data_IF_142405231194
#
_entry.id   IF_142405231194
#
_cell.length_a   1.000
_cell.length_b   1.000
_cell.length_c   1.000
_cell.angle_alpha   90.00
_cell.angle_beta   90.00
_cell.angle_gamma   90.00
#
_symmetry.space_group_name_H-M   'P 1'
#
loop_
_entity.id
_entity.type
_entity.pdbx_description
1 polymer ?
#
# COMPACT_ATOMS: atom_id res chain seq x y z
N UNK A 1 -18.64 -7.72 -1.29
CA UNK A 1 -19.43 -6.51 -1.09
C UNK A 1 -19.25 -5.30 -1.90
N UNK A 2 -20.03 -4.59 -2.11
CA UNK A 2 -19.83 -3.10 -3.30
C UNK A 2 -18.98 -2.62 -2.78
N UNK A 3 -18.48 -1.93 -3.82
CA UNK A 3 -17.31 -0.59 -3.37
C UNK A 3 -18.05 -0.02 -3.18
N UNK A 4 -17.34 0.93 -1.92
CA UNK A 4 -18.14 2.24 -1.31
C UNK A 4 -17.11 3.31 -1.65
N UNK A 5 -17.61 4.42 -2.23
CA UNK A 5 -19.27 4.66 -2.64
C UNK A 5 -19.97 4.19 -3.37
N UNK A 6 -19.55 3.81 -4.39
CA UNK A 6 -20.41 3.06 -5.21
C UNK A 6 -19.70 2.77 -6.78
N UNK A 7 -19.80 1.27 -7.23
CA UNK A 7 -19.68 1.39 -8.50
C UNK A 7 -19.17 1.75 -9.44
N UNK A 8 -17.96 2.16 -9.89
CA UNK A 8 -18.26 3.30 -11.01
C UNK A 8 -18.91 3.23 -12.34
N UNK A 9 -18.93 1.68 -12.65
CA UNK A 9 -19.02 1.19 -13.81
C UNK A 9 -20.47 1.04 -13.94
N UNK A 10 -21.50 1.42 -12.83
CA UNK A 10 -22.65 1.46 -12.66
C UNK A 10 -23.29 3.09 -12.44
N UNK A 11 -22.53 3.78 -11.65
CA UNK A 11 -23.17 4.95 -11.21
C UNK A 11 -22.52 6.03 -11.84
N UNK A 12 -21.70 6.02 -12.56
CA UNK A 12 -20.66 7.20 -13.64
C UNK A 12 -19.73 7.85 -12.67
N UNK A 13 -19.81 7.53 -11.63
CA UNK A 13 -19.04 8.17 -10.29
C UNK A 13 -17.58 7.57 -10.10
N UNK A 14 -16.63 8.47 -10.55
CA UNK A 14 -15.00 7.76 -10.38
C UNK A 14 -14.81 7.86 -9.12
N UNK A 15 -15.33 8.95 -7.90
CA UNK A 15 -14.93 9.03 -6.70
C UNK A 15 -14.73 7.50 -5.84
N UNK A 16 -14.32 6.58 -6.37
CA UNK A 16 -14.08 5.35 -5.51
C UNK A 16 -12.77 5.58 -6.27
N UNK A 17 -12.59 5.64 -7.59
CA UNK A 17 -11.32 5.38 -8.65
C UNK A 17 -10.06 6.21 -8.11
N UNK A 18 -10.69 7.65 -7.53
CA UNK A 18 -9.96 8.81 -6.82
C UNK A 18 -9.61 8.01 -5.28
N UNK A 19 -10.83 7.82 -4.46
CA UNK A 19 -10.41 6.77 -3.41
C UNK A 19 -9.23 6.34 -2.97
N UNK A 20 -9.23 5.29 -4.20
CA UNK A 20 -7.90 4.29 -4.44
C UNK A 20 -6.55 4.93 -4.61
N UNK A 21 -6.49 6.11 -5.17
CA UNK A 21 -5.45 6.50 -5.49
C UNK A 21 -4.62 7.44 -4.62
N UNK A 22 -5.44 8.19 -3.63
CA UNK A 22 -5.64 8.96 -2.31
C UNK A 22 -4.17 8.09 -1.81
N UNK A 23 -3.41 9.48 -1.24
CA UNK A 23 -2.54 9.35 -0.14
C UNK A 23 -2.64 8.95 1.07
N UNK A 24 -4.05 9.57 1.41
CA UNK A 24 -4.37 8.86 2.68
C UNK A 24 -5.40 7.32 2.44
N UNK A 25 -5.02 5.99 3.44
CA UNK A 25 -5.21 4.81 2.97
C UNK A 25 -6.94 4.59 3.61
N UNK A 26 -7.90 4.36 2.76
CA UNK A 26 -9.04 4.15 3.79
C UNK A 26 -8.56 3.12 5.33
N UNK A 27 -9.76 2.64 5.88
CA UNK A 27 -9.67 1.45 6.66
C UNK A 27 -9.59 0.20 6.21
N UNK A 28 -10.31 0.20 4.87
CA UNK A 28 -9.99 -1.02 4.19
C UNK A 28 -9.03 -1.02 3.39
N UNK A 29 -8.42 -0.74 2.99
CA UNK A 29 -7.09 -0.43 2.17
C UNK A 29 -6.04 -0.85 3.18
N UNK A 30 -5.92 -0.38 4.55
CA UNK A 30 -4.69 -0.49 5.55
C UNK A 30 -5.15 -1.80 6.17
N UNK A 31 -6.49 -2.34 6.39
CA UNK A 31 -6.74 -3.69 6.77
C UNK A 31 -6.08 -4.99 6.29
N UNK A 32 -6.10 -4.76 4.55
CA UNK A 32 -5.25 -5.70 3.82
C UNK A 32 -4.34 -5.85 3.75
N UNK A 33 -3.33 -4.93 4.35
CA UNK A 33 -1.94 -5.19 4.59
C UNK A 33 -1.96 -6.14 5.50
N UNK A 34 -2.68 -6.70 6.58
CA UNK A 34 -2.50 -7.30 7.66
C UNK A 34 -2.99 -8.72 6.62
N UNK A 35 -3.34 -9.09 6.21
CA UNK A 35 -3.30 -10.44 5.18
C UNK A 35 -2.32 -11.14 5.03
N UNK A 36 -1.38 -10.42 3.99
CA UNK A 36 -0.16 -10.99 3.38
C UNK A 36 0.92 -9.85 3.34
N UNK A 37 2.46 -10.26 3.75
CA UNK A 37 3.49 -9.06 3.17
C UNK A 37 3.16 -8.30 1.79
N UNK A 38 2.41 -9.56 0.58
CA UNK A 38 2.62 -8.81 -0.40
C UNK A 38 1.66 -7.64 -0.84
N UNK A 39 0.89 -7.39 0.43
CA UNK A 39 -0.61 -6.60 0.18
C UNK A 39 0.07 -5.35 0.80
N UNK A 40 0.82 -5.23 1.80
CA UNK A 40 1.99 -4.28 2.12
C UNK A 40 2.71 -3.36 0.40
N UNK A 41 3.40 -4.77 0.38
CA UNK A 41 4.48 -4.70 -0.75
C UNK A 41 3.61 -3.96 -1.93
N UNK A 42 2.80 -4.32 -2.68
CA UNK A 42 2.07 -3.67 -3.21
C UNK A 42 1.41 -2.04 -3.55
N UNK A 43 1.07 -2.04 -2.36
CA UNK A 43 0.95 -0.58 -1.71
C UNK A 43 1.63 0.12 -1.57
N UNK A 44 1.73 1.66 -2.54
CA UNK A 44 2.95 2.61 -2.10
C UNK A 44 2.53 3.05 -0.86
N UNK A 45 1.80 3.42 -0.17
CA UNK A 45 1.60 3.77 1.16
C UNK A 45 1.67 2.74 2.05
N UNK A 46 1.36 1.92 1.95
CA UNK A 46 2.48 0.39 2.81
C UNK A 46 3.24 0.09 2.68
N UNK A 47 4.12 0.17 1.60
CA UNK A 47 6.06 0.13 1.59
C UNK A 47 6.04 1.31 2.28
N UNK A 48 6.07 2.74 2.16
CA UNK A 48 6.23 4.03 2.66
C UNK A 48 6.03 3.61 4.24
N UNK A 49 5.06 3.01 5.24
CA UNK A 49 4.88 2.93 6.21
C UNK A 49 5.51 1.71 6.87
N UNK A 50 5.73 0.49 5.91
CA UNK A 50 6.56 -0.54 6.29
C UNK A 50 8.24 0.22 6.05
N UNK A 51 8.70 0.70 5.42
CA UNK A 51 9.78 1.40 5.47
C UNK A 51 10.16 2.14 6.45
N UNK A 52 9.05 3.09 6.81
CA UNK A 52 9.72 4.00 7.94
C UNK A 52 9.39 2.96 9.24
N UNK A 53 8.99 1.85 9.28
CA UNK A 53 8.95 1.00 10.75
C UNK A 53 10.33 0.52 10.54
N UNK A 54 11.06 -0.16 9.34
CA UNK A 54 12.15 -0.79 9.04
C UNK A 54 13.27 0.10 9.76
N UNK A 55 13.16 1.70 9.08
CA UNK A 55 14.46 2.37 9.81
C UNK A 55 14.06 2.39 11.12
N UNK A 56 12.92 3.10 12.06
CA UNK A 56 12.81 3.15 13.16
C UNK A 56 13.58 1.90 13.44
N UNK A 57 13.53 0.47 13.30
CA UNK A 57 14.79 -0.72 14.01
C UNK A 57 15.93 -0.70 12.87
N UNK A 58 16.64 -0.13 12.31
CA UNK A 58 17.56 0.21 11.77
C UNK A 58 17.78 -1.50 10.59
N UNK A 59 16.66 -2.07 9.95
CA UNK A 59 16.80 -3.05 9.36
C UNK A 59 15.55 -2.45 8.05
N UNK A 60 16.12 -1.09 7.05
CA UNK A 60 15.54 -0.65 6.13
C UNK A 60 15.87 -0.82 4.68
N UNK A 61 17.48 -1.89 4.94
CA UNK A 61 18.16 -1.90 3.71
C UNK A 61 17.67 -3.31 3.42
N UNK A 62 16.83 -4.06 3.90
CA UNK A 62 16.24 -5.90 3.65
C UNK A 62 15.33 -4.97 2.52
N UNK A 63 14.12 -3.99 2.80
CA UNK A 63 13.42 -3.33 1.85
C UNK A 63 13.83 -2.44 0.12
N UNK A 64 14.47 -1.96 0.73
CA UNK A 64 15.49 -1.42 0.04
C UNK A 64 15.74 -2.08 -1.24
N UNK A 65 16.62 -3.13 -0.91
CA UNK A 65 17.07 -3.80 -1.60
C UNK A 65 16.40 -4.82 -2.38
N UNK A 66 15.17 -5.03 -1.44
CA UNK A 66 14.10 -5.86 -2.42
C UNK A 66 13.49 -5.40 -3.38
N UNK A 67 12.61 -3.89 -3.21
CA UNK A 67 12.65 -3.22 -3.90
C UNK A 67 13.34 -2.71 -5.29
N UNK A 68 14.63 -2.85 -4.94
CA UNK A 68 15.90 -2.29 -6.21
C UNK A 68 15.49 -3.38 -6.91
N UNK A 69 15.47 -4.80 -6.28
CA UNK A 69 15.20 -5.78 -7.40
C UNK A 69 14.19 -6.16 -8.10
N UNK A 70 13.37 -5.76 -7.67
CA UNK A 70 11.85 -5.25 -8.21
C UNK A 70 11.77 -4.87 -9.48
N UNK A 71 12.68 -3.61 -9.30
CA UNK A 71 12.73 -2.26 -10.41
C UNK A 71 13.34 -2.58 -11.32
N UNK A 72 14.49 -3.71 -11.44
CA UNK A 72 15.57 -4.11 -12.11
C UNK A 72 14.80 -5.20 -13.58
N UNK A 73 13.64 -5.94 -12.57
CA UNK A 73 12.59 -6.45 -13.14
C UNK A 73 12.37 -5.92 -14.51
N UNK A 74 11.88 -4.46 -14.09
CA UNK A 74 10.96 -3.66 -15.09
C UNK A 74 11.46 -2.93 -15.81
N UNK A 75 12.91 -2.84 -15.89
CA UNK A 75 13.90 -2.03 -16.86
C UNK A 75 14.06 -2.05 -18.11
N UNK A 76 14.11 -1.77 -18.93
CA UNK A 76 14.88 -1.75 -20.43
C UNK A 76 16.19 -2.77 -20.03
N UNK A 77 16.54 -3.94 -21.13
CA UNK A 77 17.25 -4.84 -21.24
C UNK A 77 18.64 -4.19 -20.74
N UNK A 78 18.79 -3.10 -21.71
CA UNK A 78 20.31 -2.25 -22.12
C UNK A 78 20.20 -1.41 -20.92
N UNK A 79 19.20 -1.32 -19.80
CA UNK A 79 19.67 -0.69 -18.79
C UNK A 79 20.12 -1.96 -17.17
N UNK A 80 19.92 -3.04 -17.50
CA UNK A 80 20.05 -4.35 -16.81
C UNK A 80 21.05 -4.56 -15.77
N UNK A 81 22.13 -4.57 -16.68
CA UNK A 81 23.20 -4.88 -16.45
C UNK A 81 23.91 -3.34 -15.77
N UNK A 82 23.94 -2.35 -15.65
CA UNK A 82 24.20 -1.28 -15.03
C UNK A 82 23.37 -0.99 -13.50
N UNK A 83 22.33 -1.02 -13.40
CA UNK A 83 21.21 -1.14 -12.40
C UNK A 83 21.71 -2.39 -11.21
N UNK A 84 22.72 -3.78 -11.71
CA UNK A 84 22.62 -4.83 -11.44
C UNK A 84 23.56 -5.13 -10.40
N UNK A 85 24.79 -3.77 -11.36
CA UNK A 85 26.07 -3.27 -10.43
C UNK A 85 26.13 -2.81 -9.53
N UNK A 86 24.68 -1.46 -9.48
CA UNK A 86 24.75 -0.62 -8.77
C UNK A 86 24.34 -1.40 -7.58
N UNK A 87 23.19 -2.27 -7.75
CA UNK A 87 22.26 -3.15 -6.27
C UNK A 87 23.68 -3.65 -5.90
N UNK A 88 24.28 -4.60 -6.61
CA UNK A 88 25.69 -5.29 -5.90
C UNK A 88 26.77 -4.31 -5.12
N UNK A 89 26.83 -3.17 -5.56
CA UNK A 89 28.06 -2.45 -4.78
C UNK A 89 27.37 -1.66 -3.32
N UNK A 90 25.74 -1.40 -3.97
CA UNK A 90 25.21 -0.72 -2.45
C UNK A 90 24.92 -1.86 -1.49
N UNK A 91 24.24 -3.37 -1.81
CA UNK A 91 23.97 -4.15 -0.45
C UNK A 91 24.59 -5.18 -0.16
N UNK A 92 25.54 -6.07 -1.50
CA UNK A 92 26.26 -7.14 -1.09
C UNK A 92 27.80 -7.02 -1.46
N UNK A 93 28.43 -6.21 -2.06
CA UNK A 93 30.23 -5.81 -2.23
C UNK A 93 30.88 -6.10 -1.03
N UNK A 94 31.42 -6.26 -0.73
CA UNK A 94 32.24 -6.79 0.82
C UNK A 94 32.72 -5.24 1.22
N UNK A 95 31.95 -4.62 2.45
CA UNK A 95 31.75 -3.17 2.48
C UNK A 95 30.58 -2.37 2.12
N UNK A 96 29.78 -2.69 1.20
CA UNK A 96 28.47 -1.99 0.91
C UNK A 96 28.30 -1.16 2.17
N UNK A 97 27.66 0.11 1.56
CA UNK A 97 27.22 0.58 2.87
C UNK A 97 25.88 0.39 3.35
N UNK A 98 25.18 -0.35 2.73
CA UNK A 98 23.70 -0.85 2.92
C UNK A 98 23.16 -2.11 3.54
N UNK A 99 24.58 -2.99 3.65
CA UNK A 99 24.83 -4.52 3.23
C UNK A 99 23.61 -5.29 3.73
N UNK A 100 22.72 -6.35 3.29
CA UNK A 100 21.99 -7.13 3.58
C UNK A 100 22.34 -8.39 4.62
N UNK A 101 21.26 -8.79 5.52
CA UNK A 101 21.79 -10.15 5.91
C UNK A 101 21.25 -11.51 4.67
N UNK A 102 22.55 -12.02 4.31
CA UNK A 102 22.18 -13.05 3.74
C UNK A 102 23.14 -14.51 3.49
N UNK A 103 22.30 -15.31 3.57
CA UNK A 103 23.00 -16.90 3.68
C UNK A 103 24.05 -17.06 2.74
N UNK A 104 24.74 -17.92 3.13
CA UNK A 104 26.00 -18.46 1.94
C UNK A 104 25.83 -18.86 0.64
N UNK A 105 24.74 -19.49 0.42
CA UNK A 105 24.45 -20.08 -0.62
C UNK A 105 23.57 -19.08 -1.51
N UNK A 106 22.54 -18.46 -0.53
CA UNK A 106 22.51 -17.52 -1.68
C UNK A 106 23.21 -16.24 -2.15
N UNK A 107 24.08 -15.84 -1.47
CA UNK A 107 25.06 -15.21 -1.71
C UNK A 107 25.91 -15.20 -2.56
N UNK A 108 26.75 -16.35 -2.79
CA UNK A 108 27.78 -17.38 -3.43
C UNK A 108 26.86 -17.23 -4.88
N UNK A 109 25.53 -17.55 -5.10
CA UNK A 109 24.52 -17.88 -6.31
C UNK A 109 24.97 -16.48 -7.31
N UNK A 110 24.44 -15.52 -6.17
CA UNK A 110 24.34 -14.37 -6.45
C UNK A 110 25.63 -13.49 -7.22
N UNK A 111 26.62 -14.15 -6.17
CA UNK A 111 27.88 -13.43 -6.85
C UNK A 111 28.07 -13.93 -8.04
N UNK A 112 27.88 -15.05 -8.27
CA UNK A 112 28.33 -16.16 -9.97
C UNK A 112 27.31 -14.89 -10.94
N UNK A 113 25.56 -14.93 -10.44
CA UNK A 113 25.00 -14.45 -11.66
C UNK A 113 25.07 -13.21 -11.67
N UNK A 114 25.64 -12.22 -10.98
CA UNK A 114 26.17 -10.77 -11.37
C UNK A 114 27.65 -10.15 -12.18
N UNK A 115 27.79 -11.53 -12.79
CA UNK A 115 29.16 -11.56 -13.52
C UNK A 115 28.67 -11.03 -15.04
N UNK A 116 27.72 -11.86 -15.13
CA UNK A 116 27.17 -11.66 -16.39
C UNK A 116 25.11 -11.56 -16.12
N UNK A 117 24.91 -10.62 -15.74
CA UNK A 117 23.97 -10.04 -14.69
C UNK A 117 22.32 -9.97 -15.58
N UNK A 118 21.47 -10.83 -15.47
CA UNK A 118 19.98 -10.94 -15.99
C UNK A 118 19.25 -10.25 -15.27
N UNK A 119 17.77 -10.56 -15.71
CA UNK A 119 17.05 -9.76 -14.94
C UNK A 119 16.42 -10.15 -13.58
N UNK A 120 17.19 -11.57 -13.49
CA UNK A 120 16.94 -12.48 -12.29
C UNK A 120 17.87 -12.93 -11.63
N UNK A 121 19.06 -12.28 -11.67
CA UNK A 121 20.28 -12.20 -10.84
C UNK A 121 20.39 -12.48 -9.59
N UNK A 122 19.27 -11.89 -9.10
CA UNK A 122 19.34 -11.38 -7.62
C UNK A 122 17.99 -11.87 -7.01
N UNK A 123 17.62 -13.38 -7.70
CA UNK A 123 16.39 -13.93 -7.52
C UNK A 123 16.45 -14.78 -6.31
N UNK A 124 17.58 -16.12 -5.84
CA UNK A 124 18.10 -16.08 -4.83
C UNK A 124 17.85 -15.45 -3.52
N UNK A 125 18.78 -13.87 -3.72
CA UNK A 125 19.08 -13.38 -2.51
C UNK A 125 17.47 -13.08 -2.38
N UNK A 126 16.45 -11.95 -3.31
CA UNK A 126 15.59 -11.70 -2.99
C UNK A 126 14.56 -12.18 -2.46
N UNK A 127 14.49 -13.64 -2.40
CA UNK A 127 13.45 -14.73 -1.97
C UNK A 127 13.90 -15.16 -0.33
N UNK A 128 15.18 -15.14 -0.55
CA UNK A 128 15.67 -15.22 1.09
C UNK A 128 15.34 -13.70 1.81
N UNK A 129 15.36 -12.53 1.49
CA UNK A 129 15.28 -10.99 2.30
C UNK A 129 13.56 -10.85 2.38
N UNK A 130 13.02 -11.31 1.35
CA UNK A 130 11.28 -11.34 1.71
C UNK A 130 10.89 -12.78 2.74
N UNK A 131 11.63 -13.68 2.71
CA UNK A 131 11.32 -14.88 3.97
C UNK A 131 11.74 -14.12 5.48
N UNK A 132 12.96 -13.42 5.09
CA UNK A 132 13.86 -12.60 6.45
C UNK A 132 12.88 -11.58 6.94
N UNK A 133 12.15 -10.66 6.32
CA UNK A 133 11.02 -9.66 6.67
C UNK A 133 9.82 -9.93 7.31
N UNK A 134 9.43 -11.21 6.19
CA UNK A 134 8.02 -11.93 6.49
C UNK A 134 8.08 -12.60 7.65
N UNK A 135 9.21 -13.35 7.94
CA UNK A 135 9.11 -13.69 9.53
C UNK A 135 9.14 -13.30 10.29
N UNK A 136 9.81 -12.00 10.63
CA UNK A 136 10.13 -11.04 11.79
C UNK A 136 9.69 -9.93 11.90
N UNK A 137 10.29 -9.09 11.17
CA UNK A 137 10.29 -7.39 10.37
C UNK A 137 8.70 -7.19 10.40
N UNK A 138 8.07 -7.85 9.16
CA UNK A 138 6.57 -7.80 8.94
C UNK A 138 5.66 -8.54 10.25
N UNK A 139 6.10 -9.52 11.01
CA UNK A 139 5.20 -9.35 11.88
C UNK A 139 5.40 -8.63 12.82
N UNK A 140 5.79 -8.41 13.54
CA UNK A 140 6.29 -6.73 14.28
C UNK A 140 5.79 -5.45 13.95
N UNK A 141 5.81 -5.46 12.50
CA UNK A 141 5.16 -4.13 11.91
C UNK A 141 3.63 -4.17 12.55
N UNK A 142 2.93 -5.08 11.79
CA UNK A 142 1.27 -5.69 12.46
C UNK A 142 1.01 -5.52 13.86
N UNK A 143 2.35 -5.74 14.36
CA UNK A 143 2.04 -5.19 16.22
C UNK A 143 2.26 -3.99 16.54
N UNK A 144 3.33 -3.07 15.68
CA UNK A 144 3.25 -1.82 15.90
C UNK A 144 2.82 -0.82 16.35
N UNK A 145 2.69 0.21 17.34
CA UNK A 145 1.67 1.12 17.81
C UNK A 145 1.25 1.75 16.35
N UNK A 146 2.46 2.55 15.62
CA UNK A 146 2.14 3.24 14.35
C UNK A 146 1.00 2.51 13.53
N UNK A 147 1.06 1.36 13.02
CA UNK A 147 -0.02 0.70 12.38
C UNK A 147 -0.69 0.34 12.99
N UNK A 148 -1.28 -0.09 14.16
CA UNK A 148 -2.61 -0.04 15.04
C UNK A 148 -3.04 1.48 15.43
N UNK A 149 -2.80 2.45 15.72
CA UNK A 149 -3.16 3.71 15.25
C UNK A 149 -3.75 4.05 14.26
N UNK A 150 -3.17 3.63 13.09
CA UNK A 150 -3.28 4.09 11.94
C UNK A 150 -4.63 3.30 11.40
N UNK A 151 -4.94 2.31 11.71
CA UNK A 151 -5.91 1.43 11.68
C UNK A 151 -6.80 1.78 12.59
N UNK A 152 -6.66 2.45 13.89
CA UNK A 152 -7.58 2.70 14.45
C UNK A 152 -8.36 3.89 14.34
N UNK A 153 -7.42 5.07 14.34
CA UNK A 153 -7.59 6.08 13.34
C UNK A 153 -8.64 5.99 12.36
N UNK A 154 -8.21 5.14 10.79
CA UNK A 154 -8.91 5.22 9.57
C UNK A 154 -10.75 4.73 9.99
N UNK A 155 -10.54 3.63 10.79
CA UNK A 155 -11.90 3.03 11.74
C UNK A 155 -13.33 4.09 11.79
N UNK A 156 -12.56 5.31 12.68
CA UNK A 156 -13.18 6.41 13.43
C UNK A 156 -13.47 7.36 12.12
N UNK A 157 -12.13 7.63 11.22
CA UNK A 157 -12.63 8.35 10.30
C UNK A 157 -13.77 7.73 8.85
N UNK A 158 -13.90 6.64 8.82
CA UNK A 158 -15.07 5.89 8.44
C UNK A 158 -15.90 6.14 8.54
N UNK A 159 -16.65 5.57 9.64
CA UNK A 159 -17.78 6.21 10.64
C UNK A 159 -18.34 6.87 10.78
N UNK A 160 -17.31 8.34 11.22
CA UNK A 160 -17.86 9.78 10.56
C UNK A 160 -18.09 10.33 9.28
N UNK A 161 -17.70 10.01 8.70
CA UNK A 161 -17.80 9.97 7.30
C UNK A 161 -19.64 9.38 7.13
N UNK A 162 -19.62 8.32 7.56
CA UNK A 162 -20.68 7.36 7.26
C UNK A 162 -21.92 8.17 7.67
N UNK A 163 -22.09 8.91 9.31
CA UNK A 163 -22.51 9.65 10.01
C UNK A 163 -22.91 10.53 9.29
N UNK A 164 -21.95 11.47 9.11
CA UNK A 164 -22.20 12.55 7.80
C UNK A 164 -22.67 12.98 6.91
N UNK A 165 -23.19 11.17 6.00
CA UNK A 165 -23.67 11.22 4.71
C UNK A 165 -24.86 11.02 4.78
N UNK A 166 -24.69 10.05 5.82
CA UNK A 166 -26.61 9.38 6.40
C UNK A 166 -27.03 10.79 7.25
N UNK A 167 -26.67 11.81 7.71
CA UNK A 167 -27.16 13.02 8.13
C UNK A 167 -27.86 14.08 6.68
N UNK A 168 -26.81 13.91 5.89
CA UNK A 168 -27.46 15.01 5.02
C UNK A 168 -28.39 14.25 3.71
N UNK A 169 -28.70 13.20 3.98
CA UNK A 169 -29.54 12.08 3.29
C UNK A 169 -30.51 12.29 3.95
N UNK A 170 -30.80 12.19 5.32
CA UNK A 170 -31.93 12.66 5.98
C UNK A 170 -32.36 13.95 5.64
N UNK A 171 -31.41 14.81 5.71
CA UNK A 171 -31.98 16.54 5.78
C UNK A 171 -32.12 16.57 4.19
N UNK A 172 -32.01 15.73 3.36
CA UNK A 172 -32.43 16.06 2.03
C UNK A 172 -33.57 15.86 1.79
N UNK A 173 -34.04 14.55 2.54
CA UNK A 173 -35.07 13.81 2.67
C UNK A 173 -36.22 14.75 2.91
N UNK A 174 -35.74 14.88 4.60
CA UNK A 174 -36.91 15.68 4.97
C UNK A 174 -37.19 17.39 4.11
N UNK A 175 -35.48 18.09 3.59
CA UNK A 175 -36.36 19.14 2.81
C UNK A 175 -36.70 19.08 1.50
N UNK A 176 -36.75 17.57 0.91
CA UNK A 176 -37.70 17.22 -0.34
C UNK A 176 -38.85 17.10 0.00
N UNK A 177 -39.46 16.48 1.33
CA UNK A 177 -40.32 16.19 1.93
C UNK A 177 -40.93 17.36 1.96
N UNK A 178 -40.85 18.28 2.55
CA UNK A 178 -41.08 20.09 3.05
C UNK A 178 -41.77 20.84 1.37
N UNK A 179 -40.67 20.63 0.91
CA UNK A 179 -41.21 21.37 -0.53
C UNK A 179 -41.91 20.52 -1.15
N UNK A 180 -42.70 19.40 -1.13
CA UNK A 180 -43.47 18.61 -1.63
C UNK A 180 -44.70 18.74 -1.10
N UNK A 181 -44.93 19.20 0.37
CA UNK A 181 -45.64 19.40 1.38
C UNK A 181 -46.17 20.57 1.04
N UNK A 182 -45.49 21.85 0.94
CA UNK A 182 -45.59 23.05 0.73
C UNK A 182 -46.42 23.29 -0.61
N UNK A 183 -46.06 22.83 -2.05
CA UNK A 183 -46.37 23.08 -3.15
C UNK A 183 -47.77 22.14 -3.25
N UNK A 184 -48.11 20.92 -2.15
CA UNK A 184 -49.22 20.12 -2.47
C UNK A 184 -50.52 21.14 -1.62
N UNK A 185 -50.27 22.31 -0.82
CA UNK A 185 -51.26 23.06 -0.33
C UNK A 185 -51.66 24.36 -0.38
N UNK A 186 -50.50 25.05 -1.78
CA UNK A 186 -51.28 25.87 -2.28
C UNK A 186 -52.15 25.39 -3.30
N UNK A 187 -51.91 24.20 -4.05
CA UNK A 187 -52.77 23.44 -5.14
C UNK A 187 -54.21 23.04 -4.32
N UNK A 188 -54.56 23.64 -3.15
CA UNK A 188 -56.07 23.34 -2.23
C UNK A 188 -56.77 24.91 -1.77
N UNK A 189 -55.82 25.98 -2.27
CA UNK A 189 -56.17 26.96 -1.63
C UNK A 189 -57.36 27.30 -3.21
N UNK A 190 -58.18 26.83 -4.00
CA UNK A 190 -58.83 27.26 -5.16
C UNK A 190 -59.88 26.41 -5.01
N UNK A 191 -60.79 26.30 -4.03
CA UNK A 191 -62.15 25.83 -4.61
C UNK A 191 -62.74 26.78 -4.08
#
# INVERSE_FOLDING_TARGET
TPPDPSNPWASDDASFWELETRKEPSHQRVLRWGFCMDEVLKDSVGQEQFLRFLQSEFSSENLQFWVAVQELKRLPLRKVADRAREIWQEFLEPGAPNTINLDSHSFERTAHNVREPGRFAFQDAQEHIYMLMKTDSYARFLRSNNYQELLAARKMSDHDQDRRTSFEKFTRNVVGHTHVFYTTLEDKSFV
#
